data_IF_260131005366
#
_entry.id   IF_260131005366
#
_cell.length_a   1.000
_cell.length_b   1.000
_cell.length_c   1.000
_cell.angle_alpha   90.00
_cell.angle_beta   90.00
_cell.angle_gamma   90.00
#
_symmetry.space_group_name_H-M   'P 1'
#
loop_
_entity.id
_entity.type
_entity.pdbx_description
1 polymer ?
#
# COMPACT_ATOMS: atom_id res chain seq x y z
N UNK A 1 -6.46 3.24 14.03
CA UNK A 1 -6.59 1.35 14.34
C UNK A 1 -5.38 0.40 13.17
N UNK A 2 -5.50 -0.43 13.43
CA UNK A 2 -4.32 -1.45 12.91
C UNK A 2 -4.79 -1.65 11.04
N UNK A 3 -4.42 -0.65 10.39
CA UNK A 3 -5.26 -0.55 9.19
C UNK A 3 -4.73 -1.94 8.07
N UNK A 4 -5.46 -2.85 8.18
CA UNK A 4 -5.52 -4.15 7.09
C UNK A 4 -6.18 -4.32 6.82
N UNK A 5 -5.48 -4.02 4.96
CA UNK A 5 -6.20 -3.72 3.98
C UNK A 5 -5.96 -5.20 3.09
N UNK A 6 -6.71 -6.33 2.47
CA UNK A 6 -7.07 -7.18 2.07
C UNK A 6 -7.42 -7.00 0.65
N UNK A 7 -6.36 -7.05 -0.61
CA UNK A 7 -7.34 -6.84 -2.12
C UNK A 7 -6.56 -7.97 -3.26
N UNK A 8 -7.40 -8.10 -3.96
CA UNK A 8 -7.62 -9.02 -5.27
C UNK A 8 -6.51 -8.34 -6.21
N UNK A 9 -5.44 -9.28 -6.85
CA UNK A 9 -4.62 -8.87 -7.65
C UNK A 9 -5.49 -9.90 -8.73
N UNK A 10 -5.18 -9.35 -10.10
CA UNK A 10 -6.01 -9.46 -11.19
C UNK A 10 -5.36 -10.64 -11.58
N UNK A 11 -5.82 -11.77 -12.74
CA UNK A 11 -5.40 -13.15 -13.15
C UNK A 11 -3.47 -13.33 -13.12
N UNK A 12 -3.45 -15.02 -12.89
CA UNK A 12 -2.68 -15.79 -12.89
C UNK A 12 -1.96 -16.58 -13.00
N UNK A 13 -0.03 -16.83 -13.20
CA UNK A 13 -0.01 -18.25 -13.42
C UNK A 13 1.72 -18.53 -12.65
N UNK A 14 1.90 -19.20 -11.49
CA UNK A 14 3.19 -18.98 -10.62
C UNK A 14 4.39 -18.58 -10.67
N UNK A 15 5.40 -18.26 -9.93
CA UNK A 15 6.47 -18.84 -8.88
C UNK A 15 7.00 -18.10 -8.12
N UNK A 16 7.89 -18.36 -7.05
CA UNK A 16 7.77 -17.50 -5.86
C UNK A 16 9.24 -16.76 -5.26
N UNK A 17 9.26 -16.04 -4.98
CA UNK A 17 10.36 -14.82 -3.90
C UNK A 17 10.37 -14.54 -3.02
N UNK A 18 11.25 -14.73 -2.01
CA UNK A 18 10.84 -13.72 -0.99
C UNK A 18 11.64 -12.61 -0.83
N UNK A 19 11.10 -11.46 -0.24
CA UNK A 19 12.34 -10.46 -0.08
C UNK A 19 11.73 -10.18 1.47
N UNK A 20 13.01 -9.20 2.32
CA UNK A 20 13.18 -8.98 3.71
C UNK A 20 12.10 -8.33 4.74
N UNK A 21 10.80 -7.86 4.05
CA UNK A 21 9.79 -6.96 4.76
C UNK A 21 8.50 -7.27 3.93
N UNK A 22 8.27 -8.48 2.87
CA UNK A 22 7.26 -9.06 2.55
C UNK A 22 7.35 -10.24 2.24
N UNK A 23 6.36 -10.76 3.07
CA UNK A 23 6.26 -12.47 2.95
C UNK A 23 5.36 -13.05 1.95
N UNK A 24 5.75 -13.70 0.61
CA UNK A 24 5.09 -14.41 -0.05
C UNK A 24 4.66 -15.69 0.33
N UNK A 25 3.18 -15.98 0.34
CA UNK A 25 3.23 -17.43 1.20
C UNK A 25 1.97 -17.75 -0.14
N UNK A 26 2.65 -19.16 -0.16
CA UNK A 26 2.02 -20.00 -0.92
C UNK A 26 0.48 -20.97 -0.25
N UNK A 27 -0.59 -20.68 -0.54
CA UNK A 27 -1.50 -21.75 -0.06
C UNK A 27 -1.80 -22.58 -1.03
N UNK A 28 -1.79 -23.90 -0.92
CA UNK A 28 -2.37 -24.76 -1.92
C UNK A 28 -2.98 -25.61 -0.62
N UNK A 29 -4.35 -26.01 -1.93
CA UNK A 29 -5.80 -26.27 -1.41
C UNK A 29 -5.56 -27.68 -2.34
N UNK A 30 -5.60 -28.52 -1.24
CA UNK A 30 -5.85 -30.15 -2.38
C UNK A 30 -4.69 -31.11 -3.45
N UNK A 31 -4.77 -32.25 -3.16
CA UNK A 31 -3.52 -33.09 -4.02
C UNK A 31 -4.42 -33.69 -5.31
N UNK A 32 -5.07 -32.80 -6.34
CA UNK A 32 -5.35 -32.92 -7.46
C UNK A 32 -4.72 -31.73 -8.24
N UNK A 33 -3.59 -32.40 -9.69
CA UNK A 33 -2.89 -31.76 -10.70
C UNK A 33 -3.84 -30.68 -11.90
N UNK A 34 -5.00 -30.47 -11.07
CA UNK A 34 -6.14 -29.31 -12.01
C UNK A 34 -6.04 -27.79 -10.94
N UNK A 35 -5.31 -28.29 -9.56
CA UNK A 35 -5.42 -27.04 -8.33
C UNK A 35 -4.52 -26.09 -8.84
N UNK A 36 -4.81 -25.25 -9.53
CA UNK A 36 -4.23 -23.60 -9.47
C UNK A 36 -3.82 -23.18 -7.88
N UNK A 37 -2.95 -22.74 -7.58
CA UNK A 37 -2.23 -22.53 -6.37
C UNK A 37 -2.62 -20.76 -5.80
N UNK A 38 -3.24 -21.01 -4.64
CA UNK A 38 -3.21 -19.32 -4.06
C UNK A 38 -2.23 -18.83 -4.12
N UNK A 39 -1.85 -17.72 -4.04
CA UNK A 39 -0.60 -16.82 -3.82
C UNK A 39 -0.84 -15.58 -3.68
N UNK A 40 -0.01 -15.25 -1.88
CA UNK A 40 -0.08 -13.91 -1.27
C UNK A 40 0.77 -13.89 -1.05
N UNK A 41 0.52 -12.29 -1.13
CA UNK A 41 1.61 -11.01 -0.57
C UNK A 41 1.67 -11.19 0.70
N UNK A 42 2.06 -10.75 2.01
CA UNK A 42 1.63 -9.80 3.16
C UNK A 42 2.93 -8.79 3.51
N UNK A 43 2.51 -7.78 3.08
CA UNK A 43 3.32 -6.76 3.64
C UNK A 43 3.35 -6.41 4.65
N UNK A 44 4.36 -6.06 5.69
CA UNK A 44 4.93 -5.74 7.24
C UNK A 44 4.70 -4.26 7.44
N UNK A 45 4.42 -3.85 8.58
CA UNK A 45 4.04 -2.33 9.07
C UNK A 45 5.75 -2.06 9.04
N UNK A 46 5.64 -0.73 8.59
CA UNK A 46 6.99 0.16 9.01
C UNK A 46 7.29 1.70 8.10
N UNK A 47 6.01 2.33 8.26
CA UNK A 47 5.82 3.44 7.62
C UNK A 47 6.25 3.22 5.97
N UNK A 48 7.12 4.43 6.09
CA UNK A 48 7.56 4.88 4.89
C UNK A 48 8.82 3.65 4.01
N UNK A 49 9.23 3.04 5.23
CA UNK A 49 10.28 2.17 4.67
C UNK A 49 9.29 0.82 3.80
N UNK A 50 8.09 0.16 5.01
CA UNK A 50 7.83 -1.02 4.14
C UNK A 50 6.62 -0.68 3.03
N UNK A 51 6.27 0.74 2.96
CA UNK A 51 5.44 1.40 1.82
C UNK A 51 6.65 1.32 0.48
N UNK A 52 7.85 1.96 0.83
CA UNK A 52 8.72 1.47 -0.48
C UNK A 52 8.77 -0.09 -0.82
N UNK A 53 9.64 -0.75 0.28
CA UNK A 53 9.99 -1.95 0.15
C UNK A 53 8.35 -3.02 -0.42
N UNK A 54 7.44 -2.56 -0.84
CA UNK A 54 6.27 -3.31 -0.97
C UNK A 54 6.13 -3.16 -2.86
N UNK A 55 6.69 -1.80 -2.78
CA UNK A 55 6.31 -1.51 -3.87
C UNK A 55 7.46 -2.12 -4.62
N UNK A 56 8.68 -1.91 -4.29
CA UNK A 56 9.74 -2.56 -5.00
C UNK A 56 10.01 -3.80 -5.09
N UNK A 57 9.02 -4.35 -4.13
CA UNK A 57 8.57 -5.92 -4.46
C UNK A 57 7.54 -6.22 -5.56
N UNK A 58 6.71 -5.62 -5.71
CA UNK A 58 5.49 -5.46 -6.41
C UNK A 58 6.02 -5.46 -8.20
N UNK A 59 6.69 -4.06 -8.23
CA UNK A 59 7.66 -3.88 -9.50
C UNK A 59 8.49 -5.08 -9.95
N UNK A 60 8.99 -5.77 -8.87
CA UNK A 60 10.04 -6.49 -8.98
C UNK A 60 9.22 -7.94 -10.08
N UNK A 61 8.23 -8.36 -9.18
CA UNK A 61 7.29 -9.29 -9.71
C UNK A 61 6.83 -9.50 -10.92
N UNK A 62 6.34 -7.88 -11.10
CA UNK A 62 6.11 -7.64 -12.58
C UNK A 62 6.77 -7.94 -13.33
N UNK A 63 8.25 -7.43 -13.32
CA UNK A 63 9.32 -7.87 -14.18
C UNK A 63 10.03 -8.65 -14.60
N UNK A 64 9.19 -9.61 -13.50
CA UNK A 64 9.46 -11.14 -13.81
C UNK A 64 8.33 -12.14 -14.01
N UNK A 65 7.19 -11.41 -14.61
CA UNK A 65 5.92 -11.96 -14.94
C UNK A 65 5.25 -12.84 -13.99
N UNK A 66 5.45 -12.25 -12.38
CA UNK A 66 4.83 -13.19 -11.30
C UNK A 66 3.69 -12.24 -10.62
N UNK A 67 3.62 -11.04 -10.89
CA UNK A 67 2.28 -10.12 -10.43
C UNK A 67 1.44 -10.83 -10.75
N UNK A 68 1.14 -10.98 -11.96
CA UNK A 68 -0.58 -11.76 -12.63
C UNK A 68 -0.44 -12.98 -11.64
N UNK A 69 0.52 -13.53 -11.00
CA UNK A 69 0.63 -14.89 -10.26
C UNK A 69 -0.48 -14.92 -8.69
N UNK A 70 -0.54 -13.52 -8.13
CA UNK A 70 -0.88 -13.37 -6.74
C UNK A 70 -2.08 -13.35 -6.81
N UNK A 71 -3.03 -13.95 -6.09
CA UNK A 71 -4.25 -13.18 -6.37
C UNK A 71 -4.63 -12.79 -4.57
N UNK A 72 -4.01 -12.59 -3.39
CA UNK A 72 -4.25 -11.64 -2.63
C UNK A 72 -3.04 -10.85 -2.33
N UNK A 73 -3.13 -9.40 -2.39
CA UNK A 73 -2.04 -8.41 -1.90
C UNK A 73 -3.02 -8.11 -0.39
N UNK A 74 -2.27 -8.02 1.04
CA UNK A 74 -2.46 -7.89 2.42
C UNK A 74 -1.38 -6.79 2.97
N UNK A 75 -1.86 -6.21 3.63
CA UNK A 75 -0.54 -5.23 4.11
C UNK A 75 -1.06 -4.57 5.55
N UNK A 76 -0.19 -4.32 6.61
CA UNK A 76 -0.29 -3.42 8.03
C UNK A 76 0.16 -2.36 8.30
N UNK A 77 -0.48 -1.48 8.41
CA UNK A 77 0.44 -0.10 8.88
C UNK A 77 1.29 0.22 7.57
N UNK A 78 2.45 0.46 7.53
CA UNK A 78 3.17 1.00 6.15
C UNK A 78 2.89 1.20 4.90
N UNK A 79 2.51 -0.48 4.53
CA UNK A 79 2.30 -1.28 3.60
C UNK A 79 1.02 -1.15 3.14
N UNK A 80 -0.07 -0.67 3.92
CA UNK A 80 -1.29 0.09 3.34
C UNK A 80 -1.48 1.09 2.80
N UNK A 81 -0.17 1.92 3.17
CA UNK A 81 0.01 3.26 2.36
C UNK A 81 0.41 3.01 0.85
N UNK A 82 1.40 1.97 0.88
CA UNK A 82 1.09 1.58 -0.69
C UNK A 82 0.42 1.15 -1.28
N UNK A 83 -0.84 0.24 -0.54
CA UNK A 83 -1.54 -0.17 -1.19
C UNK A 83 -3.04 1.01 -1.71
N UNK A 84 -2.80 1.64 -0.42
CA UNK A 84 -3.71 3.03 -1.30
C UNK A 84 -3.43 3.26 -2.19
N UNK A 85 -2.23 3.88 -2.50
CA UNK A 85 -1.57 4.06 -3.31
C UNK A 85 -2.03 3.78 -4.74
N UNK A 86 -1.94 2.47 -4.44
CA UNK A 86 -2.24 1.66 -5.71
C UNK A 86 -3.70 1.62 -6.23
N UNK A 87 -4.17 1.03 -5.34
CA UNK A 87 -5.78 0.36 -5.48
C UNK A 87 -6.69 2.18 -5.78
N UNK A 88 -5.91 3.07 -5.69
CA UNK A 88 -6.50 4.45 -6.45
C UNK A 88 -6.81 4.28 -7.71
N UNK A 89 -6.13 3.71 -8.76
CA UNK A 89 -5.83 2.83 -9.95
C UNK A 89 -6.36 1.97 -10.13
N UNK A 90 -7.74 1.74 -11.09
CA UNK A 90 -7.94 0.47 -11.14
C UNK A 90 -7.19 -0.38 -12.15
N UNK A 91 -5.98 0.45 -13.03
CA UNK A 91 -4.75 -0.40 -13.70
C UNK A 91 -3.34 -0.02 -13.45
N UNK A 92 -3.41 -0.20 -11.87
CA UNK A 92 -2.39 0.13 -10.86
C UNK A 92 -1.36 -0.78 -11.09
N UNK A 93 -1.52 -1.77 -11.58
CA UNK A 93 -1.09 -3.28 -12.06
C UNK A 93 -0.16 -3.30 -13.28
N UNK A 94 -0.76 -2.53 -14.33
CA UNK A 94 0.25 -1.69 -15.60
C UNK A 94 1.23 -0.30 -15.64
N UNK A 95 0.60 -0.27 -14.04
CA UNK A 95 1.04 1.24 -14.15
C UNK A 95 2.50 1.45 -12.67
N UNK A 96 2.77 0.38 -12.32
CA UNK A 96 3.79 0.27 -11.61
C UNK A 96 4.65 1.31 -11.29
N UNK A 97 5.49 1.33 -12.59
CA UNK A 97 6.51 2.11 -12.49
C UNK A 97 6.34 3.74 -12.76
N UNK A 98 4.98 4.28 -13.52
CA UNK A 98 4.84 5.69 -13.25
C UNK A 98 4.35 5.79 -11.58
N UNK A 99 3.42 4.74 -10.75
CA UNK A 99 3.80 4.96 -9.07
C UNK A 99 4.80 5.10 -8.86
N UNK A 100 5.71 4.48 -8.89
CA UNK A 100 7.72 4.79 -8.55
C UNK A 100 7.81 6.20 -8.77
N UNK A 101 7.95 6.67 -9.73
CA UNK A 101 7.89 7.94 -10.07
C UNK A 101 7.02 8.86 -9.12
N UNK A 102 6.15 8.90 -9.03
CA UNK A 102 5.07 9.69 -8.40
C UNK A 102 5.61 9.75 -6.64
N UNK A 103 5.67 8.26 -6.36
CA UNK A 103 6.35 8.40 -4.73
C UNK A 103 7.31 8.67 -4.54
N UNK A 104 8.46 8.65 -5.68
CA UNK A 104 9.89 9.44 -5.40
C UNK A 104 9.40 10.60 -5.37
N UNK A 105 8.80 11.06 -6.26
CA UNK A 105 8.63 12.90 -6.20
C UNK A 105 7.76 13.10 -5.28
N UNK A 106 7.03 12.66 -4.80
CA UNK A 106 6.52 13.18 -3.04
C UNK A 106 7.08 12.74 -2.45
N UNK A 107 7.94 11.90 -1.92
CA UNK A 107 9.35 11.57 -0.98
C UNK A 107 10.30 12.66 -1.20
N UNK A 108 10.89 12.68 -2.23
CA UNK A 108 12.00 13.92 -2.40
C UNK A 108 11.33 15.37 -2.45
N UNK A 109 10.07 15.83 -3.05
CA UNK A 109 9.96 17.08 -2.78
C UNK A 109 9.04 17.75 -1.27
N UNK A 110 10.13 17.27 -0.06
CA UNK A 110 9.50 18.06 1.42
C UNK A 110 9.39 19.47 0.91
N UNK A 111 7.59 19.52 0.79
CA UNK A 111 7.11 20.62 0.87
C UNK A 111 5.66 20.82 1.95
N UNK A 112 6.49 20.60 3.20
CA UNK A 112 5.70 20.51 4.15
C UNK A 112 5.14 21.32 4.75
N UNK A 113 3.29 21.56 4.11
CA UNK A 113 2.69 22.57 4.50
C UNK A 113 2.33 22.72 5.52
N UNK A 114 2.34 23.54 6.02
CA UNK A 114 1.95 23.42 7.97
C UNK A 114 0.82 24.40 8.40
N UNK A 115 0.51 25.11 7.01
CA UNK A 115 -0.37 25.93 7.22
C UNK A 115 -1.98 24.91 6.43
N UNK A 116 -1.68 24.25 5.68
CA UNK A 116 -2.61 23.05 4.94
C UNK A 116 -3.30 22.28 6.34
N UNK A 117 -1.95 21.69 6.69
CA UNK A 117 -1.94 20.48 7.64
C UNK A 117 -2.65 20.90 9.17
N UNK A 118 -2.44 22.16 9.25
CA UNK A 118 -3.19 22.92 10.54
C UNK A 118 -4.85 23.20 10.04
N UNK A 119 -4.89 23.80 9.13
CA UNK A 119 -6.67 23.55 8.38
C UNK A 119 -6.97 22.16 8.53
N UNK A 120 -6.59 21.70 7.73
CA UNK A 120 -6.97 20.08 7.91
C UNK A 120 -7.22 19.34 9.23
N UNK A 121 -6.69 19.82 10.35
CA UNK A 121 -6.64 19.41 11.70
C UNK A 121 -7.27 20.02 12.43
N UNK A 122 -7.63 21.41 12.76
CA UNK A 122 -9.17 22.00 12.37
C UNK A 122 -10.30 22.04 12.40
N UNK A 123 -10.72 21.72 11.24
CA UNK A 123 -11.84 20.84 10.43
C UNK A 123 -11.74 19.70 11.23
N UNK A 124 -11.28 18.93 11.55
CA UNK A 124 -11.27 17.73 11.80
C UNK A 124 -11.55 17.39 13.21
N UNK A 125 -10.78 18.53 14.15
CA UNK A 125 -11.26 18.46 15.58
C UNK A 125 -12.50 19.39 15.90
N UNK A 126 -13.37 19.24 14.79
CA UNK A 126 -14.74 19.82 14.72
C UNK A 126 -15.60 18.49 14.83
N UNK A 127 -15.26 17.56 14.39
CA UNK A 127 -15.85 16.08 14.30
C UNK A 127 -16.12 15.90 16.14
N UNK A 128 -17.14 15.52 16.57
CA UNK A 128 -17.18 14.63 17.87
C UNK A 128 -16.28 13.47 17.59
N UNK A 129 -15.78 13.03 16.57
CA UNK A 129 -15.48 11.52 16.52
C UNK A 129 -13.70 11.58 16.28
N UNK A 130 -13.33 12.96 17.08
CA UNK A 130 -12.12 13.43 16.71
C UNK A 130 -10.71 12.71 17.65
N UNK A 131 -9.97 12.04 17.32
CA UNK A 131 -9.32 11.46 18.24
C UNK A 131 -7.40 11.83 17.61
N UNK A 132 -6.39 10.82 18.32
CA UNK A 132 -4.79 11.12 18.13
C UNK A 132 -4.92 10.44 16.52
N UNK A 133 -5.87 9.10 16.34
CA UNK A 133 -5.63 9.15 14.99
C UNK A 133 -5.41 10.21 13.73
N UNK A 134 -6.54 11.06 13.68
CA UNK A 134 -6.53 12.04 13.47
C UNK A 134 -5.49 13.11 13.26
N UNK A 135 -5.13 13.29 13.96
CA UNK A 135 -4.16 14.08 14.52
C UNK A 135 -2.83 13.92 13.75
N UNK A 136 -2.37 12.63 13.50
CA UNK A 136 -1.36 12.40 13.49
C UNK A 136 -1.22 11.61 11.72
N UNK A 137 -2.63 11.49 11.44
CA UNK A 137 -2.68 11.54 9.88
C UNK A 137 -2.45 12.82 9.17
N UNK A 138 -3.20 13.75 9.92
CA UNK A 138 -2.96 14.99 9.01
C UNK A 138 -1.39 15.56 9.65
N UNK A 139 -1.11 15.45 10.79
CA UNK A 139 0.79 15.72 10.71
C UNK A 139 1.71 15.05 10.25
N UNK A 140 1.49 13.59 10.21
CA UNK A 140 2.74 13.07 10.27
C UNK A 140 2.49 11.97 8.60
N UNK A 141 1.78 11.77 8.45
CA UNK A 141 1.18 10.90 7.06
C UNK A 141 1.12 11.92 6.10
N UNK A 142 0.53 12.71 6.24
CA UNK A 142 0.38 14.08 5.72
C UNK A 142 1.90 14.66 5.10
N UNK A 143 2.81 14.58 6.33
CA UNK A 143 3.82 15.25 6.30
C UNK A 143 4.91 14.27 5.30
N UNK A 144 4.79 13.11 5.35
CA UNK A 144 5.49 11.95 4.98
C UNK A 144 5.47 12.05 3.09
N UNK A 145 3.80 11.78 3.08
CA UNK A 145 3.11 11.10 2.01
C UNK A 145 2.56 12.79 1.10
N UNK A 146 1.95 13.96 1.40
CA UNK A 146 1.64 15.14 1.08
C UNK A 146 0.45 14.61 -0.16
N UNK A 147 -0.04 13.38 0.43
CA UNK A 147 -1.81 13.11 -0.14
C UNK A 147 -2.67 12.73 0.49
N UNK A 148 -3.01 13.33 2.13
CA UNK A 148 -4.06 13.26 2.80
C UNK A 148 -4.55 14.72 3.04
N UNK A 149 -5.45 14.74 1.36
CA UNK A 149 -6.17 15.57 1.32
C UNK A 149 -7.66 14.45 0.64
N UNK A 150 -8.91 14.45 1.23
CA UNK A 150 -9.69 13.80 0.79
C UNK A 150 -9.77 12.07 0.20
N UNK A 151 -9.08 11.33 0.58
CA UNK A 151 -8.98 9.86 0.05
C UNK A 151 -8.34 9.03 1.20
N UNK A 152 -8.48 9.35 2.30
CA UNK A 152 -8.22 8.65 3.69
C UNK A 152 -9.47 8.55 4.56
N UNK A 153 -10.53 9.15 3.95
CA UNK A 153 -11.83 8.88 4.37
C UNK A 153 -12.30 7.58 4.68
N UNK A 154 -11.53 7.08 4.05
CA UNK A 154 -11.72 5.26 4.19
C UNK A 154 -11.09 4.23 4.65
N UNK A 155 -10.27 4.63 5.43
CA UNK A 155 -9.84 3.67 6.84
C UNK A 155 -10.00 3.86 7.80
#
# INVERSE_FOLDING_TARGET
LLNYVMGVVPGGNGRCVTVDTTQVIYMSKGDSSEDVPNIAILGAGGGLRAMIALHGTLQELQKHGLLDTIMYLSGVSGATWCMSSLYNNGDWAEKLQALEKHMCDALTKSTWNLRKATEMLLEAAKDENYSLTEFWAYTVVYGMLHEVGEKLSVL
#
